data_IF_311411096210
#
_entry.id   IF_311411096210
#
_cell.length_a   1.000
_cell.length_b   1.000
_cell.length_c   1.000
_cell.angle_alpha   90.00
_cell.angle_beta   90.00
_cell.angle_gamma   90.00
#
_symmetry.space_group_name_H-M   'P 1'
#
loop_
_entity.id
_entity.type
_entity.pdbx_description
1 polymer ?
#
# COMPACT_ATOMS: atom_id res chain seq x y z
N UNK A 1 -0.59 -7.12 2.25
CA UNK A 1 -0.24 -8.30 0.94
C UNK A 1 -1.35 -8.55 0.53
N UNK A 2 -2.43 -9.49 0.99
CA UNK A 2 -3.14 -10.35 0.83
C UNK A 2 -4.05 -9.79 -0.41
N UNK A 3 -4.98 -8.18 0.51
CA UNK A 3 -5.75 -7.54 -0.49
C UNK A 3 -5.07 -7.52 -1.95
N UNK A 4 -3.90 -7.04 -2.10
CA UNK A 4 -2.79 -6.61 -2.95
C UNK A 4 -2.94 -7.95 -4.36
N UNK A 5 -2.83 -8.66 -3.31
CA UNK A 5 -2.48 -10.61 -3.80
C UNK A 5 -3.88 -11.04 -4.60
N UNK A 6 -5.13 -10.76 -3.75
CA UNK A 6 -6.57 -11.32 -4.04
C UNK A 6 -6.81 -10.55 -4.92
N UNK A 7 -6.57 -9.58 -5.07
CA UNK A 7 -7.81 -8.50 -6.51
C UNK A 7 -6.82 -7.98 -7.61
N UNK A 8 -5.10 -8.90 -7.60
CA UNK A 8 -4.09 -7.50 -8.83
C UNK A 8 -3.57 -6.84 -8.85
N UNK A 9 -3.68 -6.42 -7.29
CA UNK A 9 -3.73 -4.84 -7.57
C UNK A 9 -1.99 -4.40 -7.74
N UNK A 10 -2.12 -3.32 -8.53
CA UNK A 10 -1.07 -2.47 -8.86
C UNK A 10 -0.45 -1.85 -7.83
N UNK A 11 -1.80 -1.22 -7.30
CA UNK A 11 -1.71 -0.15 -5.75
C UNK A 11 -2.88 -0.18 -4.89
N UNK A 12 -2.76 0.09 -3.72
CA UNK A 12 -3.26 -0.05 -2.64
C UNK A 12 -3.20 1.28 -1.81
N UNK A 13 -4.23 2.40 -1.78
CA UNK A 13 -4.51 2.93 -0.56
C UNK A 13 -5.33 2.90 0.69
N UNK A 14 -4.86 3.41 1.85
CA UNK A 14 -5.53 2.89 3.01
C UNK A 14 -4.97 3.42 4.13
N UNK A 15 -5.90 3.57 5.07
CA UNK A 15 -5.58 4.66 6.26
C UNK A 15 -4.74 3.69 7.31
N UNK A 16 -3.51 4.10 7.63
CA UNK A 16 -2.98 3.85 8.83
C UNK A 16 -3.34 3.55 10.30
N UNK A 17 -3.98 2.34 10.64
CA UNK A 17 -4.19 2.06 12.14
C UNK A 17 -3.63 2.57 13.32
N UNK A 18 -2.19 2.63 13.11
CA UNK A 18 -1.17 3.23 14.21
C UNK A 18 -0.68 4.88 14.28
N UNK A 19 -0.98 5.10 12.76
CA UNK A 19 -0.89 6.61 12.45
C UNK A 19 -1.72 7.84 12.14
N UNK A 20 -3.00 6.90 12.00
CA UNK A 20 -4.21 7.82 11.37
C UNK A 20 -4.07 8.31 9.64
N UNK A 21 -2.88 8.16 9.04
CA UNK A 21 -2.38 9.07 8.09
C UNK A 21 -2.74 7.93 6.84
N UNK A 22 -3.10 8.34 5.59
CA UNK A 22 -3.35 8.34 4.64
C UNK A 22 -1.61 7.18 3.69
N UNK A 23 -1.81 6.42 3.26
CA UNK A 23 -0.49 5.77 2.94
C UNK A 23 -1.55 4.82 1.81
N UNK A 24 0.21 4.61 0.42
CA UNK A 24 -0.11 4.60 -0.48
C UNK A 24 0.97 2.88 -0.39
N UNK A 25 0.44 2.04 -0.75
CA UNK A 25 1.14 0.50 -1.30
C UNK A 25 0.83 0.60 -2.31
N UNK A 26 2.26 0.23 -3.29
CA UNK A 26 2.14 -0.71 -4.93
C UNK A 26 3.37 -1.67 -4.80
N UNK A 27 3.16 -2.11 -6.15
CA UNK A 27 3.92 -3.17 -6.69
C UNK A 27 5.12 -2.44 -7.33
N UNK A 28 6.48 -2.65 -7.22
CA UNK A 28 7.77 -1.94 -7.79
C UNK A 28 8.11 -2.80 -9.16
N UNK A 29 7.90 -4.41 -8.70
CA UNK A 29 8.32 -5.65 -9.41
C UNK A 29 7.18 -7.02 -8.77
N UNK A 30 7.62 -8.27 -9.62
CA UNK A 30 6.94 -9.11 -9.48
C UNK A 30 7.08 -9.47 -7.42
N UNK A 31 7.78 -9.13 -6.81
CA UNK A 31 8.11 -9.48 -5.63
C UNK A 31 8.37 -8.64 -4.88
N UNK A 32 8.53 -7.45 -4.95
CA UNK A 32 9.02 -5.83 -4.08
C UNK A 32 7.59 -5.03 -4.02
N UNK A 33 7.29 -4.45 -2.87
CA UNK A 33 6.20 -3.56 -2.77
C UNK A 33 7.31 -2.68 -2.01
N UNK A 34 6.50 -0.97 -2.13
CA UNK A 34 6.89 -0.04 -2.13
C UNK A 34 5.48 0.76 -1.30
N UNK A 35 5.96 1.64 -0.28
CA UNK A 35 5.42 2.20 0.55
C UNK A 35 5.42 3.97 0.67
N UNK A 36 4.68 4.75 0.35
CA UNK A 36 4.52 6.07 0.82
C UNK A 36 3.83 6.60 1.37
N UNK A 37 4.13 7.21 2.55
CA UNK A 37 3.21 7.60 3.27
C UNK A 37 3.36 9.18 3.19
N UNK A 38 2.18 9.40 3.55
CA UNK A 38 1.42 11.15 3.26
C UNK A 38 0.91 11.32 4.84
N UNK A 39 2.54 12.58 5.24
CA UNK A 39 2.21 13.35 6.40
C UNK A 39 1.19 15.01 5.51
N UNK A 40 0.70 15.55 6.17
CA UNK A 40 0.46 16.47 6.53
C UNK A 40 1.60 18.00 6.75
#
# INVERSE_FOLDING_TARGET
>A
LLQMETMDHMFLVFRNIDTGEINLLFRKDEKKYGLIEFYE
#
